data_IF_197475624339
#
_entry.id   IF_197475624339
#
_cell.length_a   1.000
_cell.length_b   1.000
_cell.length_c   1.000
_cell.angle_alpha   90.00
_cell.angle_beta   90.00
_cell.angle_gamma   90.00
#
_symmetry.space_group_name_H-M   'P 1'
#
loop_
_entity.id
_entity.type
_entity.pdbx_description
1 polymer ?
#
# COMPACT_ATOMS: atom_id res chain seq x y z
N UNK A 1 -14.20 32.15 -9.90
CA UNK A 1 -14.46 32.45 -8.76
C UNK A 1 -14.95 31.97 -7.60
N UNK A 2 -16.16 30.71 -7.82
CA UNK A 2 -16.24 29.00 -6.86
C UNK A 2 -15.21 28.57 -6.77
N UNK A 3 -14.96 28.24 -7.93
CA UNK A 3 -13.53 26.73 -7.50
C UNK A 3 -12.39 27.17 -6.57
N UNK A 4 -12.18 28.57 -6.74
CA UNK A 4 -10.87 29.22 -5.37
C UNK A 4 -11.62 28.95 -4.46
N UNK A 5 -12.94 29.67 -4.45
CA UNK A 5 -13.02 29.42 -2.39
C UNK A 5 -13.44 28.03 -2.23
N UNK A 6 -13.52 27.51 -2.78
CA UNK A 6 -14.02 26.08 -2.67
C UNK A 6 -12.74 25.08 -2.33
N UNK A 7 -11.78 25.32 -3.28
CA UNK A 7 -10.16 25.03 -2.65
C UNK A 7 -9.66 25.06 -1.04
N UNK A 8 -9.76 26.75 -0.82
CA UNK A 8 -9.82 27.35 0.45
C UNK A 8 -10.20 26.68 1.37
N UNK A 9 -11.46 26.54 1.35
CA UNK A 9 -12.51 25.98 2.52
C UNK A 9 -12.01 23.96 2.60
N UNK A 10 -11.53 24.00 1.57
CA UNK A 10 -10.91 22.23 1.70
C UNK A 10 -9.71 22.27 1.91
N UNK A 11 -8.93 22.88 2.05
CA UNK A 11 -7.43 23.35 2.73
C UNK A 11 -7.24 23.05 4.56
N UNK A 12 -8.58 24.35 4.43
CA UNK A 12 -8.83 24.85 5.77
C UNK A 12 -9.55 23.33 6.64
N UNK A 13 -10.34 22.96 6.06
CA UNK A 13 -11.02 22.31 6.66
C UNK A 13 -10.05 20.62 6.81
N UNK A 14 -9.13 20.73 5.52
CA UNK A 14 -7.98 19.42 6.50
C UNK A 14 -7.21 19.86 7.22
N UNK A 15 -6.85 21.05 6.79
CA UNK A 15 -6.03 21.50 8.39
C UNK A 15 -6.62 21.15 9.41
N UNK A 16 -7.88 21.32 9.99
CA UNK A 16 -8.82 21.16 10.84
C UNK A 16 -8.84 19.78 11.68
N UNK A 17 -9.09 19.23 10.70
CA UNK A 17 -9.39 17.63 10.59
C UNK A 17 -7.72 17.16 11.06
N UNK A 18 -6.36 17.31 10.81
CA UNK A 18 -5.16 17.18 11.20
C UNK A 18 -5.32 17.91 12.64
N UNK A 19 -5.56 18.44 12.93
CA UNK A 19 -5.32 19.14 14.84
C UNK A 19 -6.45 18.22 15.59
N UNK A 20 -7.44 17.91 15.21
CA UNK A 20 -8.65 17.03 16.14
C UNK A 20 -7.80 16.10 16.73
N UNK A 21 -8.09 16.24 18.45
CA UNK A 21 -7.61 14.96 19.12
C UNK A 21 -9.02 13.62 18.79
N UNK A 22 -8.70 12.29 19.22
CA UNK A 22 -9.06 11.43 18.89
C UNK A 22 -10.22 11.29 19.21
N UNK A 23 -11.24 11.74 20.24
CA UNK A 23 -12.42 12.36 20.53
C UNK A 23 -13.53 13.26 19.71
N UNK A 24 -12.32 14.18 19.42
CA UNK A 24 -13.52 15.15 18.14
C UNK A 24 -12.93 14.87 17.22
N UNK A 25 -12.05 13.99 16.69
CA UNK A 25 -11.98 12.91 15.57
C UNK A 25 -12.84 12.27 15.26
N UNK A 26 -13.49 11.03 16.28
CA UNK A 26 -14.35 10.28 16.19
C UNK A 26 -15.77 11.12 15.93
N UNK A 27 -15.87 12.16 16.56
CA UNK A 27 -17.05 13.29 16.60
C UNK A 27 -17.36 14.17 15.09
N UNK A 28 -16.34 14.26 14.48
CA UNK A 28 -16.71 14.59 13.30
C UNK A 28 -16.89 13.57 12.33
N UNK A 29 -16.42 12.39 12.57
CA UNK A 29 -17.10 11.25 10.91
C UNK A 29 -18.24 10.73 11.42
N UNK A 30 -19.07 10.86 13.14
CA UNK A 30 -20.38 11.15 13.26
C UNK A 30 -21.27 11.80 12.53
N UNK A 31 -20.73 13.22 12.86
CA UNK A 31 -21.53 14.57 12.15
C UNK A 31 -21.29 14.20 10.73
N UNK A 32 -20.15 13.86 9.95
CA UNK A 32 -20.12 13.76 8.75
C UNK A 32 -21.05 12.76 8.10
N UNK A 33 -21.10 11.54 8.78
CA UNK A 33 -22.43 10.43 8.61
C UNK A 33 -23.83 10.79 8.76
N UNK A 34 -24.25 11.77 9.97
CA UNK A 34 -25.81 12.39 10.07
C UNK A 34 -25.79 13.35 9.14
N UNK A 35 -24.74 14.08 8.55
CA UNK A 35 -25.84 15.06 7.95
C UNK A 35 -25.68 14.90 6.13
N UNK A 36 -24.30 14.39 6.09
CA UNK A 36 -24.12 13.80 4.39
C UNK A 36 -23.84 12.28 3.82
N UNK A 37 -25.54 11.80 4.55
CA UNK A 37 -25.51 10.56 3.88
C UNK A 37 -26.72 10.68 3.19
N UNK A 38 -27.25 9.58 2.56
CA UNK A 38 -28.28 9.81 1.34
C UNK A 38 -29.05 9.73 1.93
N UNK A 39 -30.26 11.03 1.29
CA UNK A 39 -31.43 11.17 1.17
C UNK A 39 -32.48 10.09 1.24
N UNK A 40 -33.12 9.22 2.38
CA UNK A 40 -33.70 7.79 1.85
C UNK A 40 -35.18 8.27 1.50
N UNK A 41 -35.66 9.63 1.36
CA UNK A 41 -36.96 9.62 1.42
C UNK A 41 -36.82 10.28 -0.36
N UNK A 42 -35.84 11.21 -0.80
CA UNK A 42 -35.29 10.98 -2.13
C UNK A 42 -35.69 9.82 -3.31
N UNK A 43 -34.45 8.96 -1.78
CA UNK A 43 -33.52 7.61 -2.98
C UNK A 43 -35.36 6.87 -2.97
N UNK A 44 -36.08 6.59 -2.15
CA UNK A 44 -37.42 5.71 -1.68
C UNK A 44 -38.56 5.89 -3.04
N UNK A 45 -38.67 7.76 -3.05
CA UNK A 45 -39.68 7.97 -3.96
C UNK A 45 -39.17 7.64 -5.52
N UNK A 46 -37.54 7.87 -6.16
CA UNK A 46 -37.13 7.61 -7.42
C UNK A 46 -36.91 6.13 -7.50
N UNK A 47 -36.95 5.35 -5.91
CA UNK A 47 -37.22 3.83 -6.45
C UNK A 47 -38.46 3.43 -6.83
N UNK A 48 -39.66 4.14 -5.99
CA UNK A 48 -41.05 4.15 -6.30
C UNK A 48 -41.42 4.40 -8.27
N UNK A 49 -40.99 5.31 -7.98
CA UNK A 49 -40.83 5.85 -9.87
C UNK A 49 -40.18 4.52 -10.50
N UNK A 50 -39.49 4.38 -10.23
CA UNK A 50 -38.23 3.29 -11.52
C UNK A 50 -39.29 2.09 -11.37
N UNK A 51 -39.84 1.63 -10.35
CA UNK A 51 -40.75 0.61 -10.38
C UNK A 51 -41.95 0.62 -11.28
N UNK A 52 -42.50 1.74 -11.12
CA UNK A 52 -43.50 1.91 -12.39
C UNK A 52 -43.42 2.15 -13.74
N UNK A 53 -42.03 2.62 -14.06
CA UNK A 53 -41.58 2.80 -14.84
C UNK A 53 -40.15 3.00 -15.48
N UNK A 54 -39.79 1.51 -15.66
CA UNK A 54 -38.35 1.08 -15.72
C UNK A 54 -37.96 1.65 -17.01
N UNK A 55 -37.28 3.17 -16.85
CA UNK A 55 -36.54 3.85 -18.27
C UNK A 55 -35.29 3.75 -17.31
N UNK A 56 -34.40 3.94 -18.17
CA UNK A 56 -33.13 4.24 -18.30
C UNK A 56 -32.49 5.48 -17.29
N UNK A 57 -33.65 6.58 -17.42
CA UNK A 57 -33.57 7.48 -16.64
C UNK A 57 -34.15 7.66 -14.98
N UNK A 58 -34.87 6.96 -15.24
CA UNK A 58 -35.04 6.86 -13.60
C UNK A 58 -34.43 5.87 -12.56
N UNK A 59 -33.50 4.93 -13.63
CA UNK A 59 -32.65 4.23 -13.25
C UNK A 59 -31.15 5.76 -12.75
N UNK A 60 -30.83 6.11 -13.66
CA UNK A 60 -29.82 6.89 -13.22
C UNK A 60 -30.20 8.13 -12.33
N UNK A 61 -31.53 8.60 -11.89
CA UNK A 61 -31.75 9.30 -10.97
C UNK A 61 -31.13 8.53 -9.74
N UNK A 62 -31.70 7.04 -9.60
CA UNK A 62 -31.35 6.19 -8.75
C UNK A 62 -29.82 6.48 -7.78
N UNK A 63 -28.86 5.96 -9.27
CA UNK A 63 -27.92 6.23 -9.20
C UNK A 63 -26.75 7.25 -8.46
N UNK A 64 -27.79 8.29 -8.98
CA UNK A 64 -27.24 10.18 -8.49
C UNK A 64 -26.93 9.87 -7.02
N UNK A 65 -29.30 9.73 -6.71
CA UNK A 65 -29.27 9.79 -5.31
C UNK A 65 -28.70 8.44 -3.97
N UNK A 66 -28.29 7.56 -4.53
CA UNK A 66 -27.35 6.69 -3.53
C UNK A 66 -26.18 7.20 -3.26
N UNK A 67 -25.45 7.61 -4.26
CA UNK A 67 -24.19 8.40 -3.69
C UNK A 67 -24.62 9.93 -2.53
N UNK A 68 -23.91 9.11 -1.25
CA UNK A 68 -23.64 10.24 -0.07
C UNK A 68 -22.89 11.01 -0.59
N UNK A 69 -23.41 12.08 0.38
CA UNK A 69 -22.80 13.37 0.56
C UNK A 69 -20.86 13.15 0.26
N UNK A 70 -21.03 12.61 1.22
CA UNK A 70 -19.76 12.38 2.16
C UNK A 70 -18.67 12.01 1.07
N UNK A 71 -18.97 11.27 -0.19
CA UNK A 71 -18.15 10.74 -0.82
C UNK A 71 -17.23 12.34 -1.72
N UNK A 72 -18.19 13.24 -2.57
CA UNK A 72 -18.31 14.47 -2.34
C UNK A 72 -16.90 15.34 -1.55
N UNK A 73 -17.38 15.24 -0.56
CA UNK A 73 -16.36 16.24 0.75
C UNK A 73 -14.67 15.36 0.50
N UNK A 74 -15.03 13.74 0.21
CA UNK A 74 -13.13 13.25 0.72
C UNK A 74 -13.05 13.71 -1.26
N UNK A 75 -13.62 13.68 -2.05
CA UNK A 75 -13.26 14.09 -3.85
C UNK A 75 -12.44 15.51 -3.86
N UNK A 76 -13.27 16.49 -2.51
CA UNK A 76 -13.08 17.81 -2.61
C UNK A 76 -11.18 17.90 -1.61
N UNK A 77 -11.63 17.13 -0.66
CA UNK A 77 -10.36 16.89 0.27
C UNK A 77 -8.78 16.55 -0.77
N UNK A 78 -9.24 15.41 -1.85
CA UNK A 78 -8.51 14.90 -2.60
C UNK A 78 -7.46 15.98 -3.89
N UNK A 79 -8.57 17.16 -4.11
CA UNK A 79 -8.00 17.85 -5.29
C UNK A 79 -7.13 19.29 -4.54
N UNK A 80 -7.10 19.30 -3.04
CA UNK A 80 -5.52 19.89 -2.54
C UNK A 80 -4.50 19.97 -2.75
N UNK A 81 -3.61 20.46 -2.02
CA UNK A 81 -2.55 20.46 -2.05
C UNK A 81 -1.96 19.13 -0.69
N UNK A 82 -1.40 17.86 -1.54
CA UNK A 82 -0.89 16.90 -0.95
C UNK A 82 -2.49 16.06 -0.35
N UNK A 83 -3.72 16.24 -0.83
CA UNK A 83 -4.43 16.22 -1.12
C UNK A 83 -4.95 14.17 -1.01
N UNK A 84 -4.20 14.23 -1.68
CA UNK A 84 -4.23 12.75 -1.57
C UNK A 84 -3.51 11.65 -0.37
N UNK A 85 -2.35 12.50 -0.45
CA UNK A 85 -1.54 11.42 0.72
C UNK A 85 -2.15 12.33 2.24
N UNK A 86 -3.17 13.56 2.41
CA UNK A 86 -3.41 13.62 3.62
C UNK A 86 -4.47 12.52 3.72
N UNK A 87 -5.07 11.82 2.92
CA UNK A 87 -6.62 11.36 3.03
C UNK A 87 -5.83 9.68 3.13
N UNK A 88 -4.82 9.46 2.84
CA UNK A 88 -4.28 8.09 3.08
C UNK A 88 -3.65 8.11 4.86
N UNK A 89 -3.08 9.44 5.15
CA UNK A 89 -3.20 9.48 6.50
C UNK A 89 -4.65 9.52 7.46
N UNK A 90 -5.27 10.32 7.11
CA UNK A 90 -6.49 10.29 7.55
C UNK A 90 -7.12 8.80 7.86
N UNK A 91 -6.95 8.03 6.66
CA UNK A 91 -7.30 6.34 7.07
C UNK A 91 -6.58 5.34 7.72
N UNK A 92 -5.14 6.00 7.95
CA UNK A 92 -4.20 5.39 8.47
C UNK A 92 -4.87 5.57 10.57
N UNK A 93 -4.98 7.20 10.50
CA UNK A 93 -5.92 7.22 12.14
C UNK A 93 -7.23 6.82 11.93
N UNK A 94 -8.21 6.71 11.21
CA UNK A 94 -9.00 5.56 11.34
C UNK A 94 -9.02 4.29 11.47
N UNK A 95 -7.95 4.02 10.90
CA UNK A 95 -7.68 2.47 11.19
C UNK A 95 -6.96 2.04 12.41
N UNK A 96 -6.33 2.67 12.94
CA UNK A 96 -5.69 2.92 14.54
C UNK A 96 -6.81 3.46 15.24
N UNK A 97 -8.21 3.81 15.41
CA UNK A 97 -9.30 4.33 16.02
C UNK A 97 -10.29 3.29 15.90
N UNK A 98 -10.71 2.37 14.84
CA UNK A 98 -12.14 1.78 13.94
C UNK A 98 -12.47 1.19 15.30
N UNK A 99 -11.74 0.24 15.88
CA UNK A 99 -12.39 -0.49 17.42
C UNK A 99 -12.81 0.33 18.57
N UNK A 100 -13.36 1.48 18.51
CA UNK A 100 -14.01 2.58 18.87
C UNK A 100 -14.95 3.04 18.69
N UNK A 101 -15.35 3.12 17.11
CA UNK A 101 -16.77 3.61 16.36
C UNK A 101 -17.20 2.65 15.39
N UNK A 102 -18.05 2.16 15.38
CA UNK A 102 -18.93 1.89 14.15
C UNK A 102 -18.39 2.45 12.76
N UNK A 103 -18.82 4.15 13.28
CA UNK A 103 -18.78 4.38 11.98
C UNK A 103 -17.28 4.68 11.39
N UNK A 104 -16.30 4.87 12.21
CA UNK A 104 -14.92 4.77 11.95
C UNK A 104 -14.39 3.41 11.03
N UNK A 105 -15.53 2.41 11.09
CA UNK A 105 -15.21 0.79 10.52
C UNK A 105 -16.19 1.13 9.15
N UNK A 106 -16.52 1.80 9.24
CA UNK A 106 -18.20 2.04 8.06
C UNK A 106 -16.90 3.20 6.85
N UNK A 107 -16.14 3.94 7.45
CA UNK A 107 -15.38 5.08 7.17
C UNK A 107 -14.15 4.24 6.28
N UNK A 108 -13.62 3.07 7.30
CA UNK A 108 -12.58 3.00 6.72
C UNK A 108 -12.84 1.92 5.70
N UNK A 109 -13.57 1.21 5.59
CA UNK A 109 -14.57 0.10 4.71
C UNK A 109 -14.66 1.14 3.04
N UNK A 110 -15.00 2.66 3.45
CA UNK A 110 -15.41 3.36 2.28
C UNK A 110 -14.33 4.21 1.26
N UNK A 111 -13.25 4.17 2.29
CA UNK A 111 -11.87 4.70 1.62
C UNK A 111 -11.65 3.99 0.98
N UNK A 112 -11.25 2.41 1.68
CA UNK A 112 -10.36 1.78 0.66
C UNK A 112 -11.27 1.48 -0.59
N UNK A 113 -12.73 1.55 -1.07
CA UNK A 113 -13.07 1.34 -2.15
C UNK A 113 -12.99 2.35 -3.40
N UNK A 114 -13.01 3.84 -2.53
CA UNK A 114 -12.42 4.76 -2.88
C UNK A 114 -10.74 4.53 -3.64
N UNK A 115 -10.07 4.04 -2.49
CA UNK A 115 -8.16 4.43 -2.66
C UNK A 115 -8.16 3.33 -3.97
N UNK A 116 -8.71 1.91 -3.88
CA UNK A 116 -8.86 1.09 -5.33
C UNK A 116 -9.04 1.58 -5.96
N UNK A 117 -9.92 2.87 -6.76
CA UNK A 117 -9.88 3.58 -8.10
C UNK A 117 -8.83 3.84 -8.19
N UNK A 118 -8.57 4.67 -6.91
CA UNK A 118 -7.63 6.17 -7.10
C UNK A 118 -5.80 5.27 -7.74
N UNK A 119 -5.52 4.66 -6.47
CA UNK A 119 -4.60 3.82 -6.88
C UNK A 119 -4.26 2.40 -7.05
N UNK A 120 -5.16 2.43 -8.82
CA UNK A 120 -5.03 1.49 -9.81
C UNK A 120 -3.62 1.34 -10.46
N UNK A 121 -3.15 0.32 -10.45
CA UNK A 121 -1.79 -0.28 -10.73
C UNK A 121 -1.33 0.62 -12.28
N UNK A 122 -2.43 1.06 -12.93
CA UNK A 122 -2.12 1.40 -13.97
C UNK A 122 -1.76 3.31 -13.77
N UNK A 123 -2.12 3.85 -12.74
CA UNK A 123 -1.36 5.25 -12.57
C UNK A 123 -0.37 5.04 -12.07
N UNK A 124 0.42 4.07 -11.54
CA UNK A 124 1.74 4.21 -10.62
C UNK A 124 2.43 4.41 -11.39
N UNK A 125 4.01 4.80 -10.62
CA UNK A 125 5.37 4.97 -11.64
C UNK A 125 6.25 4.00 -10.76
N UNK A 126 6.62 3.01 -11.43
CA UNK A 126 8.15 2.17 -11.12
C UNK A 126 9.04 3.62 -11.24
N UNK A 127 10.03 3.56 -10.34
CA UNK A 127 11.07 4.07 -10.41
C UNK A 127 12.27 3.34 -9.59
N UNK A 128 13.52 3.13 -10.21
CA UNK A 128 14.80 2.50 -9.19
C UNK A 128 14.75 3.60 -8.16
N UNK A 129 15.24 2.76 -6.77
CA UNK A 129 15.91 3.81 -5.89
C UNK A 129 17.39 3.41 -5.71
N UNK A 130 18.26 3.74 -5.80
CA UNK A 130 19.84 4.42 -5.93
C UNK A 130 20.23 4.87 -5.09
N UNK A 131 21.40 5.04 -5.37
CA UNK A 131 21.97 6.37 -4.11
C UNK A 131 22.20 7.36 -4.55
N UNK A 132 21.77 7.52 -5.52
CA UNK A 132 21.57 9.17 -6.09
C UNK A 132 19.83 9.41 -6.05
N UNK A 133 19.23 8.66 -5.60
CA UNK A 133 17.76 9.10 -5.19
C UNK A 133 17.77 9.96 -3.64
N UNK A 134 16.81 10.82 -4.06
CA UNK A 134 17.25 12.12 -2.62
C UNK A 134 17.02 11.59 -1.23
N UNK A 135 17.50 11.89 -0.47
CA UNK A 135 17.93 11.80 0.86
C UNK A 135 16.44 11.49 2.00
N UNK A 136 15.47 12.03 1.41
CA UNK A 136 14.11 12.09 2.01
C UNK A 136 13.62 11.01 1.62
N UNK A 137 13.74 10.52 0.25
CA UNK A 137 13.14 9.23 -0.27
C UNK A 137 14.35 7.71 0.61
N UNK A 138 15.40 7.70 0.58
CA UNK A 138 15.86 6.84 1.21
C UNK A 138 15.60 6.88 3.21
N UNK A 139 15.89 7.94 3.28
CA UNK A 139 15.17 7.93 4.85
C UNK A 139 13.99 6.68 5.06
N UNK A 140 12.81 7.23 4.02
CA UNK A 140 11.60 6.79 4.19
C UNK A 140 11.72 5.03 3.88
N UNK A 141 12.74 4.88 2.92
CA UNK A 141 12.93 3.13 2.54
C UNK A 141 13.73 2.74 3.83
N UNK A 142 14.56 3.39 5.13
CA UNK A 142 14.78 2.85 6.13
C UNK A 142 13.99 2.33 6.58
N UNK A 143 12.41 3.93 7.41
CA UNK A 143 12.25 3.32 7.86
C UNK A 143 11.17 2.73 7.66
N UNK A 144 10.76 2.53 6.22
CA UNK A 144 8.93 1.39 6.45
C UNK A 144 9.83 0.02 5.65
N UNK A 145 11.06 -0.32 5.73
CA UNK A 145 12.03 -1.55 5.90
C UNK A 145 11.13 -2.83 6.69
N UNK A 146 10.10 -3.35 6.47
CA UNK A 146 9.06 -4.20 7.40
C UNK A 146 9.69 -5.97 7.88
N UNK A 147 10.83 -6.29 6.63
CA UNK A 147 11.26 -7.68 6.46
C UNK A 147 12.32 -7.97 6.96
N UNK A 148 14.06 -6.89 7.08
CA UNK A 148 14.74 -7.14 7.07
C UNK A 148 15.39 -5.39 7.60
N UNK A 149 15.64 -5.37 9.00
CA UNK A 149 15.79 -3.90 9.15
C UNK A 149 16.81 -2.79 8.69
N UNK A 150 17.08 -1.81 8.36
CA UNK A 150 17.92 -1.16 8.11
C UNK A 150 18.57 -0.42 9.09
N UNK A 151 19.25 -0.58 10.19
CA UNK A 151 20.49 -0.13 11.02
C UNK A 151 20.77 0.94 10.59
N UNK A 152 21.56 1.90 9.78
CA UNK A 152 22.59 2.62 9.08
C UNK A 152 22.05 3.01 7.71
N UNK A 153 22.84 3.98 7.39
CA UNK A 153 23.21 4.81 6.29
C UNK A 153 24.24 3.75 5.25
N UNK A 154 24.83 3.00 6.11
CA UNK A 154 26.10 1.68 5.63
C UNK A 154 25.06 0.78 4.97
N UNK A 155 24.17 0.18 5.98
CA UNK A 155 23.17 -1.00 5.73
C UNK A 155 22.63 -0.58 4.53
N UNK A 156 21.91 0.72 4.39
CA UNK A 156 21.21 1.13 2.92
C UNK A 156 22.47 1.07 1.87
N UNK A 157 23.49 1.84 2.12
CA UNK A 157 24.10 1.59 0.84
C UNK A 157 24.56 0.34 0.21
N UNK A 158 25.02 -0.58 1.18
CA UNK A 158 25.32 -2.36 0.90
C UNK A 158 23.99 -2.56 0.15
N UNK A 159 22.46 -2.44 0.61
CA UNK A 159 21.98 -2.50 -0.63
C UNK A 159 21.10 -1.94 -1.95
N UNK A 160 21.80 -0.32 -2.26
CA UNK A 160 21.74 -0.08 -3.12
C UNK A 160 22.89 0.36 -3.74
N UNK A 161 24.07 0.35 -3.36
CA UNK A 161 25.34 0.69 -4.05
C UNK A 161 25.71 -0.21 -5.14
N UNK A 162 26.12 -1.98 -4.68
CA UNK A 162 27.25 -2.73 -5.16
C UNK A 162 25.76 -2.57 -6.63
N UNK A 163 26.35 -3.05 -7.83
CA UNK A 163 26.09 -3.58 -9.33
C UNK A 163 25.22 -4.63 -9.40
N UNK A 164 24.89 -5.59 -8.21
CA UNK A 164 24.23 -6.45 -8.24
C UNK A 164 23.41 -6.75 -6.99
N UNK A 165 23.01 -5.27 -6.70
CA UNK A 165 22.26 -5.04 -5.79
C UNK A 165 21.03 -4.10 -6.66
N UNK A 166 19.39 -4.41 -6.25
CA UNK A 166 18.46 -3.08 -7.28
C UNK A 166 17.36 -3.33 -5.97
N UNK A 167 16.94 -2.09 -6.23
CA UNK A 167 15.48 -1.57 -5.51
C UNK A 167 14.72 -0.95 -6.55
N UNK A 168 13.71 -0.95 -6.54
CA UNK A 168 12.53 -0.12 -7.48
C UNK A 168 11.57 0.05 -6.20
N UNK A 169 10.53 1.13 -6.34
CA UNK A 169 9.53 1.92 -5.64
C UNK A 169 8.16 1.87 -7.04
N UNK A 170 6.64 1.77 -6.03
CA UNK A 170 5.94 2.44 -6.47
C UNK A 170 5.86 3.70 -6.01
N UNK A 171 5.63 4.69 -6.70
CA UNK A 171 4.85 6.10 -6.30
C UNK A 171 3.48 6.15 -7.62
N UNK A 172 2.54 7.17 -6.59
CA UNK A 172 1.83 7.63 -7.30
C UNK A 172 2.10 9.19 -7.82
N UNK A 173 1.55 9.91 -8.72
CA UNK A 173 2.12 11.45 -9.37
C UNK A 173 1.32 12.41 -8.22
N UNK A 174 0.51 11.83 -7.25
CA UNK A 174 -0.04 12.95 -6.44
C UNK A 174 0.24 12.52 -4.99
N UNK A 175 1.98 11.49 -4.70
CA UNK A 175 2.80 11.47 -3.95
C UNK A 175 3.89 11.26 -4.32
N UNK A 176 4.65 12.05 -4.71
CA UNK A 176 5.77 12.00 -5.96
C UNK A 176 7.52 11.57 -4.28
N UNK A 177 7.14 12.07 -3.07
CA UNK A 177 8.06 11.80 -2.41
C UNK A 177 7.56 10.44 -1.24
N UNK A 178 6.13 10.09 -1.69
CA UNK A 178 6.14 8.69 -0.44
C UNK A 178 5.93 7.75 -1.63
N UNK A 179 6.80 6.51 -1.21
CA UNK A 179 6.75 5.56 -1.84
C UNK A 179 5.56 4.70 -1.31
N UNK A 180 5.43 3.88 -1.97
CA UNK A 180 3.81 3.08 -1.49
C UNK A 180 3.92 1.76 -1.16
N UNK A 181 5.57 0.90 -1.94
CA UNK A 181 5.48 -0.35 -1.82
C UNK A 181 6.83 -0.43 -2.32
N UNK A 182 8.05 -1.27 -1.97
CA UNK A 182 9.06 -1.32 -2.92
C UNK A 182 9.38 -2.53 -2.57
N UNK A 183 10.72 -2.96 -3.49
CA UNK A 183 11.04 -4.28 -3.73
C UNK A 183 12.75 -3.95 -3.40
N UNK A 184 13.71 -5.23 -2.70
CA UNK A 184 14.79 -5.29 -2.71
C UNK A 184 15.32 -6.25 -3.68
N UNK A 185 16.46 -6.24 -4.57
CA UNK A 185 16.27 -7.06 -5.63
C UNK A 185 18.10 -7.71 -5.28
N UNK A 186 18.28 -8.89 -4.85
CA UNK A 186 19.70 -8.93 -5.58
C UNK A 186 20.28 -10.15 -6.73
N UNK A 187 21.02 -9.74 -7.10
CA UNK A 187 21.03 -10.57 -8.69
C UNK A 187 22.30 -11.35 -8.46
N UNK A 188 22.27 -12.59 -8.45
CA UNK A 188 23.61 -13.66 -8.22
C UNK A 188 23.37 -14.70 -9.20
N UNK A 189 24.48 -15.70 -9.15
CA UNK A 189 24.87 -16.73 -9.84
C UNK A 189 23.77 -18.20 -9.73
N UNK A 190 23.49 -18.28 -8.63
CA UNK A 190 22.41 -19.05 -8.36
C UNK A 190 21.13 -18.86 -7.19
N UNK A 191 20.32 -19.53 -7.07
CA UNK A 191 19.34 -19.65 -5.76
C UNK A 191 20.19 -19.43 -4.33
N UNK A 192 20.35 -18.80 -3.82
CA UNK A 192 20.79 -18.71 -2.43
C UNK A 192 20.15 -18.98 -1.36
N UNK A 193 20.79 -20.07 -0.72
CA UNK A 193 19.99 -21.05 0.30
C UNK A 193 20.08 -20.54 1.48
N UNK A 194 20.51 -19.11 2.18
CA UNK A 194 20.33 -18.56 3.01
C UNK A 194 20.00 -17.05 2.72
N UNK A 195 18.76 -16.58 3.69
CA UNK A 195 18.83 -14.48 3.65
C UNK A 195 20.22 -13.79 3.32
N UNK A 196 20.68 -14.47 5.14
CA UNK A 196 21.96 -14.24 5.72
C UNK A 196 23.55 -14.31 4.65
N UNK A 197 23.28 -14.62 3.55
CA UNK A 197 24.41 -14.50 2.41
C UNK A 197 23.89 -13.30 1.17
N UNK A 198 22.37 -13.17 1.10
CA UNK A 198 22.13 -12.04 0.51
C UNK A 198 22.13 -10.72 1.25
N UNK A 199 22.10 -10.53 2.55
CA UNK A 199 22.49 -9.30 3.24
C UNK A 199 23.46 -8.62 3.70
N UNK A 200 24.53 -9.69 3.98
CA UNK A 200 25.71 -9.34 4.34
C UNK A 200 26.76 -8.70 3.61
N UNK A 201 27.01 -7.29 4.31
CA UNK A 201 27.79 -6.20 4.08
C UNK A 201 29.10 -6.59 3.31
N UNK A 202 29.80 -7.25 4.26
CA UNK A 202 30.88 -7.73 3.34
C UNK A 202 30.93 -9.15 2.51
N UNK A 203 30.35 -8.88 1.67
CA UNK A 203 30.25 -10.29 0.45
C UNK A 203 31.14 -9.98 -0.44
N UNK A 204 31.38 -10.83 -1.04
CA UNK A 204 31.96 -10.66 -3.28
C UNK A 204 30.49 -9.86 -3.32
N UNK A 205 30.76 -9.12 -4.61
CA UNK A 205 29.82 -8.45 -5.74
C UNK A 205 29.92 -10.02 -7.06
N UNK A 206 28.72 -10.44 -7.81
CA UNK A 206 28.35 -10.65 -8.37
C UNK A 206 28.63 -10.44 -9.85
N UNK A 207 29.67 -10.46 -10.76
CA UNK A 207 29.73 -10.00 -11.69
C UNK A 207 29.02 -10.17 -12.59
N UNK A 208 28.82 -9.09 -13.94
CA UNK A 208 27.88 -9.05 -14.75
C UNK A 208 27.21 -10.04 -15.56
N UNK A 209 28.31 -10.90 -16.05
CA UNK A 209 28.47 -11.82 -16.19
C UNK A 209 27.86 -13.56 -15.93
N UNK A 210 27.75 -13.05 -14.48
CA UNK A 210 27.65 -14.41 -13.45
C UNK A 210 26.36 -14.57 -13.64
N UNK A 211 25.66 -13.21 -13.67
CA UNK A 211 24.18 -13.48 -13.49
C UNK A 211 22.97 -14.11 -13.93
N UNK A 212 22.48 -14.51 -13.39
CA UNK A 212 21.75 -15.45 -13.74
C UNK A 212 20.15 -15.69 -13.06
N UNK A 213 20.32 -15.27 -11.72
CA UNK A 213 19.31 -15.12 -10.85
C UNK A 213 18.29 -13.89 -9.92
N UNK A 214 17.69 -13.72 -10.34
CA UNK A 214 17.31 -12.63 -9.51
C UNK A 214 16.47 -12.81 -8.04
N UNK A 215 16.78 -12.67 -7.12
CA UNK A 215 16.18 -12.71 -5.90
C UNK A 215 15.70 -11.69 -5.27
N UNK A 216 14.18 -11.64 -5.05
CA UNK A 216 13.64 -10.47 -4.26
C UNK A 216 13.23 -10.89 -3.19
N UNK A 217 14.13 -10.33 -2.13
CA UNK A 217 14.32 -10.69 -0.46
C UNK A 217 13.46 -9.95 0.28
N UNK A 218 12.99 -8.67 -0.03
CA UNK A 218 12.39 -7.63 0.42
C UNK A 218 11.23 -7.12 0.07
N UNK A 219 10.43 -7.18 0.21
CA UNK A 219 8.83 -6.72 -0.23
C UNK A 219 8.00 -5.49 0.86
N UNK A 220 8.06 -4.23 1.20
CA UNK A 220 7.41 -3.61 2.30
C UNK A 220 6.53 -2.71 1.32
N UNK A 221 5.64 -2.83 2.20
CA UNK A 221 4.46 -1.20 2.33
C UNK A 221 5.14 -0.48 3.17
N UNK A 222 4.51 0.76 2.40
CA UNK A 222 5.20 2.00 3.28
C UNK A 222 3.56 2.68 3.71
N UNK A 223 2.84 2.56 3.03
CA UNK A 223 1.49 3.28 3.59
C UNK A 223 0.37 2.56 4.08
N UNK A 224 0.53 2.59 5.68
CA UNK A 224 -0.81 1.49 6.71
C UNK A 224 -2.11 2.36 6.18
N UNK A 225 -2.40 3.39 5.85
CA UNK A 225 -3.55 4.03 5.00
C UNK A 225 -3.79 3.26 3.79
N UNK A 226 -2.85 2.85 3.27
CA UNK A 226 -3.45 1.63 1.82
C UNK A 226 -3.32 0.15 2.12
N UNK A 227 -3.45 -0.12 3.39
CA UNK A 227 -3.47 -1.64 3.42
C UNK A 227 -4.83 -1.96 3.16
N UNK A 228 -4.88 -3.19 2.72
CA UNK A 228 -6.31 -3.95 1.87
C UNK A 228 -5.96 -3.66 0.30
N UNK A 229 -5.23 -2.77 -0.37
CA UNK A 229 -4.74 -2.77 -1.96
C UNK A 229 -3.41 -3.78 -1.73
N UNK A 230 -3.67 -4.50 -2.99
CA UNK A 230 -2.79 -5.11 -3.06
C UNK A 230 -1.89 -4.60 -4.15
N UNK A 231 -0.04 -4.68 -4.39
CA UNK A 231 0.50 -3.88 -4.91
C UNK A 231 1.78 -4.94 -5.25
N UNK A 232 2.15 -5.74 -4.76
CA UNK A 232 3.09 -6.35 -4.52
C UNK A 232 3.10 -7.47 -5.55
N UNK A 233 1.93 -8.30 -6.04
CA UNK A 233 2.30 -8.93 -7.34
C UNK A 233 2.79 -8.31 -8.42
N UNK A 234 1.54 -6.94 -8.48
CA UNK A 234 2.10 -6.30 -9.76
C UNK A 234 3.74 -5.71 -10.15
N UNK A 235 4.12 -4.46 -8.13
CA UNK A 235 5.20 -4.80 -8.53
C UNK A 235 6.64 -5.56 -9.56
N UNK A 236 6.41 -7.32 -8.31
CA UNK A 236 6.99 -8.15 -8.88
C UNK A 236 7.01 -8.23 -10.38
N UNK A 237 5.98 -8.40 -11.03
CA UNK A 237 5.72 -8.43 -12.29
C UNK A 237 6.75 -7.75 -13.03
N UNK A 238 6.40 -6.23 -12.81
CA UNK A 238 6.82 -5.12 -13.40
C UNK A 238 8.82 -5.04 -13.40
N UNK A 239 8.88 -5.17 -12.16
CA UNK A 239 10.49 -5.19 -11.74
C UNK A 239 11.03 -6.69 -12.82
N UNK A 240 10.74 -7.83 -13.00
CA UNK A 240 10.94 -9.25 -13.48
C UNK A 240 11.25 -8.50 -14.85
N UNK A 241 10.05 -8.08 -15.23
CA UNK A 241 10.17 -7.52 -16.74
C UNK A 241 11.37 -6.56 -16.81
N UNK A 242 11.66 -5.62 -16.15
CA UNK A 242 12.25 -4.92 -16.47
C UNK A 242 13.71 -5.25 -16.04
N UNK A 243 14.06 -5.88 -15.17
CA UNK A 243 15.37 -6.62 -15.02
C UNK A 243 16.03 -7.63 -16.43
N UNK A 244 14.32 -8.45 -16.75
CA UNK A 244 15.14 -9.38 -17.93
C UNK A 244 15.29 -8.30 -18.95
N UNK A 245 14.47 -7.02 -19.39
CA UNK A 245 14.91 -6.12 -20.21
C UNK A 245 16.37 -5.58 -20.46
N UNK A 246 17.01 -5.11 -18.51
CA UNK A 246 18.26 -5.10 -18.75
C UNK A 246 19.71 -5.80 -18.73
N UNK A 247 19.13 -7.10 -18.60
CA UNK A 247 19.97 -8.03 -18.08
C UNK A 247 19.37 -9.61 -18.90
N UNK A 248 19.85 -9.56 -20.54
CA UNK A 248 19.19 -11.21 -21.15
C UNK A 248 19.57 -12.27 -20.12
N UNK A 249 20.77 -12.50 -19.55
CA UNK A 249 21.10 -13.41 -18.74
C UNK A 249 20.61 -13.80 -17.60
N UNK A 250 19.50 -13.34 -17.01
CA UNK A 250 18.53 -13.77 -16.24
C UNK A 250 17.41 -15.01 -16.62
N UNK A 251 17.61 -15.61 -15.82
CA UNK A 251 16.44 -16.92 -16.25
C UNK A 251 15.74 -17.01 -15.25
N UNK A 252 16.13 -16.82 -13.90
CA UNK A 252 15.28 -17.15 -12.89
C UNK A 252 14.99 -16.03 -11.88
N UNK A 253 13.99 -16.43 -11.33
CA UNK A 253 13.00 -15.26 -10.91
C UNK A 253 12.62 -15.82 -9.13
N UNK A 254 13.11 -15.70 -8.23
CA UNK A 254 12.71 -16.03 -7.35
C UNK A 254 12.30 -15.35 -5.72
N UNK A 255 11.68 -15.42 -5.19
CA UNK A 255 11.22 -14.42 -4.06
C UNK A 255 11.58 -15.42 -2.25
N UNK A 256 12.31 -14.94 -1.63
CA UNK A 256 12.61 -15.26 -0.74
C UNK A 256 11.67 -14.50 0.78
N UNK A 257 10.62 -14.88 1.03
CA UNK A 257 9.28 -14.73 1.75
C UNK A 257 9.20 -15.69 3.25
N UNK A 258 9.84 -14.19 4.10
CA UNK A 258 9.31 -15.33 5.54
C UNK A 258 8.11 -16.09 6.25
N UNK A 259 7.92 -16.88 6.70
CA UNK A 259 6.82 -17.72 7.12
C UNK A 259 6.49 -17.61 8.67
N UNK A 260 5.98 -16.26 8.76
CA UNK A 260 5.82 -16.29 10.18
C UNK A 260 5.06 -17.40 10.96
N UNK A 261 5.79 -17.68 12.25
CA UNK A 261 5.08 -18.76 12.93
C UNK A 261 5.40 -20.19 12.62
N UNK A 262 5.83 -20.33 11.21
CA UNK A 262 6.39 -21.53 10.84
C UNK A 262 7.13 -22.28 11.94
N UNK A 263 7.94 -21.79 12.54
CA UNK A 263 8.74 -22.21 13.44
C UNK A 263 8.20 -22.88 14.80
N UNK A 264 7.09 -21.93 15.50
CA UNK A 264 6.10 -22.41 16.59
C UNK A 264 5.17 -23.66 16.10
N UNK A 265 4.73 -23.37 14.69
CA UNK A 265 3.95 -24.17 14.25
C UNK A 265 4.64 -25.98 14.09
N UNK A 266 5.87 -25.84 13.55
CA UNK A 266 7.10 -27.02 13.94
C UNK A 266 7.31 -27.82 14.79
N UNK A 267 7.56 -26.62 16.02
CA UNK A 267 7.93 -27.23 17.03
C UNK A 267 6.29 -28.02 18.08
N UNK A 268 5.74 -27.33 18.16
CA UNK A 268 4.26 -28.18 18.15
C UNK A 268 3.73 -29.27 17.40
N UNK A 269 4.19 -29.40 16.18
CA UNK A 269 3.76 -30.84 15.31
C UNK A 269 5.07 -31.73 15.42
N UNK A 270 6.55 -31.08 15.70
CA UNK A 270 7.58 -32.14 16.18
C UNK A 270 7.42 -33.12 17.92
N UNK A 271 6.46 -32.59 18.61
CA UNK A 271 6.05 -33.23 19.35
C UNK A 271 5.15 -34.69 19.01
N UNK A 272 4.90 -34.26 17.89
CA UNK A 272 3.82 -35.62 17.21
C UNK A 272 4.34 -36.51 16.45
N UNK A 273 5.60 -36.34 15.60
CA UNK A 273 6.51 -37.04 15.22
C UNK A 273 7.24 -37.75 16.24
N UNK A 274 7.51 -37.05 17.10
CA UNK A 274 8.49 -38.28 18.11
C UNK A 274 7.45 -39.50 19.30
N UNK A 275 6.15 -38.98 18.79
CA UNK A 275 5.16 -39.79 19.71
C UNK A 275 4.87 -41.21 18.64
N UNK A 276 4.68 -41.50 17.40
CA UNK A 276 4.51 -42.49 16.79
C UNK A 276 5.04 -43.79 16.52
N UNK A 277 4.55 -44.84 17.03
CA UNK A 277 5.23 -45.63 17.62
C UNK A 277 5.92 -46.75 16.62
N UNK A 278 7.48 -46.72 16.19
CA UNK A 278 8.16 -47.56 15.34
C UNK A 278 7.89 -48.67 15.03
N UNK A 279 7.40 -48.81 13.48
CA UNK A 279 7.30 -49.98 13.11
C UNK A 279 8.37 -51.01 13.06
N UNK A 280 8.23 -51.75 14.84
CA UNK A 280 9.09 -52.90 14.56
C UNK A 280 8.55 -53.79 15.75
N UNK A 281 8.00 -54.30 15.47
CA UNK A 281 7.55 -55.89 16.07
C UNK A 281 6.36 -56.32 15.67
#
# INVERSE_FOLDING_TARGET
MYKRQSLVFAEHLSNLIEELDDQEFIRFFDTVLEKYDIDEKALLRATNEYTKNKTQKNLEIISQLSEPGWRELFRRLNTISEGTLKLVRMRERIRSLKNDSNNLQFFDRSLLILFKYWFNPSFLVLESIDWTTPANILEKIIAYEAVHEINSWDDLRARLAPTDRKCFAFFHPLMPNEPLIFVEVALTNNMPDSISEVIKIDRPITQEQDINTAVFYSISNCQEGLSGISFGNFLIKNVAHKLKQENDGLDKFVTLSPMPGFSKWLDNKSCLLYTSPSPRD
#
